data_IF_297384238139
#
_entry.id   IF_297384238139
#
_cell.length_a   1.000
_cell.length_b   1.000
_cell.length_c   1.000
_cell.angle_alpha   90.00
_cell.angle_beta   90.00
_cell.angle_gamma   90.00
#
_symmetry.space_group_name_H-M   'P 1'
#
loop_
_entity.id
_entity.type
_entity.pdbx_description
1 polymer ?
#
# COMPACT_ATOMS: atom_id res chain seq x y z
N UNK A 1 14.34 15.01 -3.75
CA UNK A 1 15.10 13.61 -4.19
C UNK A 1 15.63 12.84 -2.99
N UNK A 2 15.30 13.34 -1.60
CA UNK A 2 15.66 12.18 -0.31
C UNK A 2 14.79 11.32 -0.45
N UNK A 3 13.36 11.07 -0.39
CA UNK A 3 13.13 9.94 -0.04
C UNK A 3 12.66 8.97 -1.15
N UNK A 4 13.40 8.91 -2.69
CA UNK A 4 13.12 7.73 -3.66
C UNK A 4 14.15 7.17 -3.37
N UNK A 5 15.25 7.87 -2.50
CA UNK A 5 16.56 6.91 -2.68
C UNK A 5 16.60 6.45 -1.25
N UNK A 6 15.85 6.47 -0.61
CA UNK A 6 15.69 5.51 0.57
C UNK A 6 14.83 4.50 0.50
N UNK A 7 14.22 4.06 -0.23
CA UNK A 7 13.02 3.26 -0.74
C UNK A 7 14.09 2.17 -1.78
N UNK A 8 15.17 2.15 -2.36
CA UNK A 8 15.78 1.84 -3.25
C UNK A 8 16.08 0.59 -2.92
N UNK A 9 15.70 -0.02 -1.69
CA UNK A 9 16.30 -1.44 -1.73
C UNK A 9 15.22 -2.35 -0.50
N UNK A 10 14.07 -2.00 -0.88
CA UNK A 10 13.08 -2.28 0.57
C UNK A 10 11.73 -2.79 -0.11
N UNK A 11 12.12 -4.02 -0.78
CA UNK A 11 11.09 -4.67 -1.58
C UNK A 11 10.32 -5.25 -0.43
N UNK A 12 10.83 -5.73 1.00
CA UNK A 12 10.09 -5.81 2.51
C UNK A 12 9.78 -4.79 2.77
N UNK A 13 9.62 -3.23 2.58
CA UNK A 13 8.79 -2.08 3.11
C UNK A 13 7.43 -2.11 2.06
N UNK A 14 7.45 -2.86 0.98
CA UNK A 14 6.15 -2.73 0.20
C UNK A 14 5.42 -3.49 0.54
N UNK A 15 5.73 -4.98 0.94
CA UNK A 15 4.85 -6.18 1.45
C UNK A 15 4.38 -5.52 2.85
N UNK A 16 5.75 -4.82 3.42
CA UNK A 16 4.96 -4.19 4.80
C UNK A 16 3.92 -3.32 4.61
N UNK A 17 4.07 -2.14 3.94
CA UNK A 17 3.06 -1.36 3.53
C UNK A 17 1.92 -1.81 3.33
N UNK A 18 1.81 -3.03 2.35
CA UNK A 18 0.42 -3.61 1.72
C UNK A 18 0.05 -3.81 3.04
N UNK A 19 0.53 -4.89 3.69
CA UNK A 19 -0.36 -5.24 5.03
C UNK A 19 -0.75 -4.44 6.02
N UNK A 20 -0.21 -3.46 6.34
CA UNK A 20 -0.98 -2.21 6.90
C UNK A 20 -2.11 -1.43 6.21
N UNK A 21 -2.07 -1.57 5.11
CA UNK A 21 -3.51 -0.85 4.08
C UNK A 21 -4.52 -1.87 4.45
N UNK A 22 -4.30 -3.44 4.32
CA UNK A 22 -5.25 -4.47 4.58
C UNK A 22 -5.38 -4.33 6.14
N UNK A 23 -4.99 -3.96 6.98
CA UNK A 23 -5.43 -4.12 8.24
C UNK A 23 -6.11 -3.01 8.48
N UNK A 24 -5.79 -2.15 7.44
CA UNK A 24 -6.68 -0.32 8.15
C UNK A 24 -7.75 -0.60 7.15
N UNK A 25 -7.96 -1.35 6.16
CA UNK A 25 -9.21 -1.29 4.73
C UNK A 25 -10.22 -2.59 5.75
N UNK A 26 -9.70 -3.45 6.51
CA UNK A 26 -10.41 -4.50 7.37
C UNK A 26 -10.95 -4.44 8.37
N UNK A 27 -9.95 -2.99 9.52
CA UNK A 27 -10.41 -3.53 10.58
C UNK A 27 -11.31 -1.77 10.87
N UNK A 28 -10.94 -0.77 9.96
CA UNK A 28 -11.79 0.79 10.32
C UNK A 28 -13.22 0.25 9.91
N UNK A 29 -13.87 -0.38 9.69
CA UNK A 29 -15.26 -0.61 8.50
C UNK A 29 -15.26 0.64 7.44
N UNK A 30 -14.37 1.39 7.43
CA UNK A 30 -14.78 2.77 6.38
C UNK A 30 -14.60 2.14 4.91
N UNK A 31 -14.21 0.88 4.58
CA UNK A 31 -14.85 0.30 3.49
C UNK A 31 -15.71 -0.97 3.58
N UNK A 32 -16.78 -0.46 3.72
CA UNK A 32 -17.56 -1.97 3.30
C UNK A 32 -17.53 -2.98 2.59
N UNK A 33 -18.39 -4.09 2.30
CA UNK A 33 -18.63 -5.09 2.35
C UNK A 33 -17.98 -5.29 0.07
N UNK A 34 -17.88 -4.59 -0.40
CA UNK A 34 -17.55 -4.36 -1.88
C UNK A 34 -16.56 -3.46 -1.99
N UNK A 35 -15.34 -3.54 -0.89
CA UNK A 35 -14.21 -2.21 -0.92
C UNK A 35 -13.08 -3.20 -1.58
N UNK A 36 -12.89 -4.44 -2.21
CA UNK A 36 -11.82 -5.33 -2.72
C UNK A 36 -11.18 -4.51 -3.66
N UNK A 37 -12.39 -3.78 -4.57
CA UNK A 37 -11.32 -2.66 -6.04
C UNK A 37 -10.64 -1.49 -5.43
N UNK A 38 -10.99 -1.16 -4.32
CA UNK A 38 -10.38 0.04 -3.18
C UNK A 38 -8.80 -0.13 -3.05
N UNK A 39 -9.09 -1.52 -2.18
CA UNK A 39 -7.87 -2.09 -2.26
C UNK A 39 -6.82 -2.04 -3.40
N UNK A 40 -7.38 -2.40 -4.20
CA UNK A 40 -6.17 -3.25 -5.15
C UNK A 40 -6.23 -2.23 -5.57
N UNK A 41 -6.81 -0.72 -6.22
CA UNK A 41 -6.39 0.40 -6.49
C UNK A 41 -5.21 1.29 -6.02
N UNK A 42 -5.64 1.00 -4.18
CA UNK A 42 -4.19 1.71 -3.42
C UNK A 42 -3.18 0.68 -3.63
N UNK A 43 -3.27 -0.54 -3.78
CA UNK A 43 -1.93 -1.54 -4.11
C UNK A 43 -1.17 -0.82 -5.22
N UNK A 44 -1.70 -0.68 -6.42
CA UNK A 44 -1.08 -0.37 -7.43
C UNK A 44 -0.60 1.16 -7.27
N UNK A 45 -1.03 2.14 -6.49
CA UNK A 45 -1.03 3.24 -6.65
C UNK A 45 0.64 3.37 -5.37
N UNK A 46 0.59 2.33 -4.55
CA UNK A 46 1.73 1.58 -4.14
C UNK A 46 2.32 1.30 -4.74
N UNK A 47 2.29 0.49 -5.37
CA UNK A 47 3.79 0.11 -6.44
C UNK A 47 4.04 1.13 -7.59
N UNK A 48 3.17 2.11 -7.67
CA UNK A 48 4.13 3.15 -8.42
C UNK A 48 4.54 3.73 -7.39
N UNK A 49 4.09 4.29 -6.68
CA UNK A 49 4.89 5.27 -5.61
C UNK A 49 6.21 4.53 -5.03
N UNK A 50 6.51 3.10 -4.99
CA UNK A 50 7.59 2.09 -4.50
C UNK A 50 8.20 1.83 -5.62
N UNK A 51 7.84 1.63 -6.56
CA UNK A 51 8.64 1.22 -8.02
C UNK A 51 9.30 2.67 -8.29
N UNK A 52 9.82 2.98 -8.00
CA UNK A 52 10.81 4.17 -8.22
C UNK A 52 11.78 4.54 -7.23
#
# INVERSE_FOLDING_TARGET
MALANMFRGNEESLLFFFLLLVILFDNSGWCGEENSESLLFFFLLLVVLFTK
#
